data_IF_727673502982
#
_entry.id   IF_727673502982
#
_cell.length_a   1.000
_cell.length_b   1.000
_cell.length_c   1.000
_cell.angle_alpha   90.00
_cell.angle_beta   90.00
_cell.angle_gamma   90.00
#
_symmetry.space_group_name_H-M   'P 1'
#
loop_
_entity.id
_entity.type
_entity.pdbx_description
1 polymer ?
#
# COMPACT_ATOMS: atom_id res chain seq x y z
N UNK A 1 -2.55 9.65 -8.37
CA UNK A 1 -2.30 10.62 -9.75
C UNK A 1 -1.66 11.89 -8.94
N UNK A 2 -0.54 12.41 -9.33
CA UNK A 2 0.64 12.65 -9.06
C UNK A 2 0.88 13.89 -10.23
N UNK A 3 0.25 15.10 -10.02
CA UNK A 3 0.23 16.36 -11.05
C UNK A 3 1.86 17.27 -10.47
N UNK A 4 2.51 17.11 -11.15
CA UNK A 4 3.82 18.52 -10.68
C UNK A 4 2.52 19.98 -10.75
N UNK A 5 2.38 20.55 -9.86
CA UNK A 5 2.10 21.84 -9.84
C UNK A 5 2.48 22.84 -10.71
N UNK A 6 2.36 23.34 -11.32
CA UNK A 6 3.32 24.71 -12.46
C UNK A 6 4.05 25.20 -11.53
N UNK A 7 4.72 25.37 -10.86
CA UNK A 7 5.70 26.23 -10.71
C UNK A 7 5.58 27.67 -11.55
N UNK A 8 4.74 28.60 -11.09
CA UNK A 8 5.37 29.69 -12.40
C UNK A 8 7.11 29.96 -12.61
N UNK A 9 7.66 29.31 -13.60
CA UNK A 9 9.14 29.61 -13.42
C UNK A 9 9.21 30.60 -14.66
N UNK A 10 10.31 31.38 -14.11
CA UNK A 10 9.95 33.01 -15.09
C UNK A 10 10.63 32.18 -16.65
N UNK A 11 10.20 33.02 -17.74
CA UNK A 11 10.83 31.94 -19.55
C UNK A 11 11.98 31.91 -19.64
N UNK A 12 13.08 32.33 -18.37
CA UNK A 12 14.51 32.02 -18.19
C UNK A 12 14.64 30.37 -17.81
N UNK A 13 13.95 30.16 -16.90
CA UNK A 13 14.25 29.07 -16.16
C UNK A 13 13.61 27.69 -16.25
N UNK A 14 12.87 28.19 -17.84
CA UNK A 14 12.18 26.73 -18.66
C UNK A 14 13.11 25.99 -19.33
N UNK A 15 14.72 26.32 -19.72
CA UNK A 15 15.41 25.67 -20.33
C UNK A 15 16.39 24.80 -19.33
N UNK A 16 16.85 23.73 -19.53
CA UNK A 16 17.92 23.80 -18.55
C UNK A 16 18.81 23.38 -19.91
N UNK A 17 20.15 23.71 -19.49
CA UNK A 17 21.59 23.40 -20.27
C UNK A 17 22.27 22.74 -20.09
N UNK A 18 22.59 21.50 -20.51
CA UNK A 18 23.41 20.10 -20.43
C UNK A 18 24.77 20.64 -22.02
N UNK A 19 25.68 20.90 -21.49
CA UNK A 19 26.68 20.74 -22.10
C UNK A 19 26.81 19.05 -22.81
N UNK A 20 27.23 18.61 -23.71
CA UNK A 20 27.69 17.62 -24.34
C UNK A 20 29.18 18.04 -25.43
N UNK A 21 30.12 18.23 -24.93
CA UNK A 21 31.13 18.86 -25.81
C UNK A 21 30.99 20.04 -25.79
N UNK A 22 31.24 20.51 -27.13
CA UNK A 22 31.16 21.78 -27.40
C UNK A 22 29.99 22.64 -27.76
N UNK A 23 29.24 21.84 -28.18
CA UNK A 23 27.67 21.90 -28.17
C UNK A 23 27.02 22.13 -27.38
N UNK A 24 26.15 23.29 -27.02
CA UNK A 24 24.62 23.66 -26.08
C UNK A 24 23.77 22.47 -26.63
N UNK A 25 23.10 21.81 -25.65
CA UNK A 25 21.98 20.55 -25.91
C UNK A 25 21.04 21.49 -25.02
N UNK A 26 19.77 22.03 -25.67
CA UNK A 26 18.83 21.82 -24.78
C UNK A 26 18.10 21.11 -24.22
N UNK A 27 17.78 21.32 -22.87
CA UNK A 27 17.44 20.10 -22.37
C UNK A 27 15.57 20.89 -21.79
N UNK A 28 14.35 19.87 -22.32
CA UNK A 28 13.79 20.51 -21.82
C UNK A 28 12.47 19.46 -21.87
N UNK A 29 11.15 19.51 -20.90
CA UNK A 29 10.24 18.75 -20.49
C UNK A 29 9.19 18.82 -20.98
N UNK A 30 8.89 18.98 -22.19
CA UNK A 30 7.41 19.39 -23.05
C UNK A 30 6.16 19.19 -22.52
N UNK A 31 5.32 20.53 -22.50
CA UNK A 31 4.33 20.92 -21.36
C UNK A 31 3.33 19.93 -21.24
N UNK A 32 3.59 18.83 -22.30
CA UNK A 32 2.38 17.76 -22.18
C UNK A 32 2.95 16.22 -21.38
N UNK A 33 4.02 16.46 -20.96
CA UNK A 33 4.16 15.41 -20.58
C UNK A 33 3.47 15.36 -18.78
N UNK A 34 3.27 14.28 -18.18
CA UNK A 34 2.49 14.37 -17.25
C UNK A 34 3.26 12.98 -16.19
N UNK A 35 3.74 13.19 -15.41
CA UNK A 35 4.55 12.67 -14.09
C UNK A 35 3.72 11.21 -13.13
N UNK A 36 3.33 10.24 -12.97
CA UNK A 36 2.61 9.28 -12.36
C UNK A 36 4.02 8.78 -11.44
N UNK A 37 4.06 9.07 -10.25
CA UNK A 37 4.69 8.24 -9.11
C UNK A 37 4.06 7.08 -8.16
N UNK A 38 4.19 6.09 -7.96
CA UNK A 38 3.92 5.09 -6.90
C UNK A 38 4.98 4.95 -5.74
N UNK A 39 4.53 5.10 -4.87
CA UNK A 39 5.30 4.39 -3.63
C UNK A 39 4.12 4.04 -2.41
N UNK A 40 5.02 2.96 -1.76
CA UNK A 40 4.83 2.57 -0.63
C UNK A 40 5.03 3.13 0.87
N UNK A 41 3.82 3.70 1.16
CA UNK A 41 4.08 4.33 2.37
C UNK A 41 5.02 3.30 3.55
N UNK A 42 4.80 1.56 3.65
CA UNK A 42 5.02 1.36 4.53
C UNK A 42 6.78 1.22 4.70
N UNK A 43 7.37 1.19 3.06
CA UNK A 43 9.13 1.04 3.26
C UNK A 43 10.04 2.15 3.67
N UNK A 44 10.25 1.99 4.88
CA UNK A 44 11.34 2.91 5.42
C UNK A 44 12.37 3.71 4.68
N UNK A 45 12.49 2.81 3.63
CA UNK A 45 13.49 3.02 2.55
C UNK A 45 13.30 4.79 2.35
N UNK A 46 11.73 5.00 2.40
CA UNK A 46 11.76 5.96 2.01
C UNK A 46 11.22 7.40 2.76
N UNK A 47 11.44 7.20 4.24
CA UNK A 47 11.45 8.07 4.93
C UNK A 47 12.46 9.68 4.60
N UNK A 48 13.85 9.36 3.53
CA UNK A 48 14.11 10.61 2.86
C UNK A 48 13.43 11.66 1.87
N UNK A 49 11.92 11.00 1.58
CA UNK A 49 11.61 12.25 1.01
C UNK A 49 11.59 13.31 1.09
N UNK A 50 12.44 13.99 0.59
CA UNK A 50 12.46 15.30 0.74
C UNK A 50 10.85 16.02 1.15
N UNK A 51 11.03 16.89 2.06
CA UNK A 51 9.42 18.09 2.03
C UNK A 51 9.50 18.82 0.98
N UNK A 52 10.26 19.13 0.31
CA UNK A 52 10.28 19.80 -0.74
C UNK A 52 10.33 19.57 -2.30
N UNK A 53 10.05 17.74 -2.55
CA UNK A 53 9.48 17.33 -3.27
C UNK A 53 8.11 16.77 -2.96
N UNK A 54 7.59 16.61 -1.71
CA UNK A 54 6.51 16.86 -1.53
C UNK A 54 5.60 17.69 -1.95
N UNK A 55 5.99 19.09 -1.87
CA UNK A 55 5.08 20.10 -2.29
C UNK A 55 5.23 20.47 -3.69
N UNK A 56 5.51 19.50 -4.27
CA UNK A 56 5.50 19.68 -5.36
C UNK A 56 4.47 18.59 -6.63
N UNK A 57 3.90 17.75 -5.87
CA UNK A 57 3.16 16.99 -6.36
C UNK A 57 1.64 16.54 -5.81
N UNK A 58 0.87 16.31 -6.03
CA UNK A 58 -0.37 16.08 -5.79
C UNK A 58 -0.10 14.66 -5.03
N UNK A 59 -0.50 14.86 -3.55
CA UNK A 59 -0.76 13.18 -3.02
C UNK A 59 -1.90 12.71 -3.18
N UNK A 60 -2.59 11.70 -3.50
CA UNK A 60 -3.42 10.59 -3.65
C UNK A 60 -3.25 9.58 -2.90
N UNK A 61 -3.63 9.33 -1.70
CA UNK A 61 -3.57 8.21 -0.58
C UNK A 61 -4.29 7.11 -1.24
N UNK A 62 -4.09 5.52 -1.61
CA UNK A 62 -4.82 4.50 -2.00
C UNK A 62 -4.75 3.33 -1.20
N UNK A 63 -5.68 3.44 -0.02
CA UNK A 63 -5.63 2.72 1.04
C UNK A 63 -6.61 1.16 0.58
N UNK A 64 -6.50 0.54 1.80
CA UNK A 64 -7.85 -0.84 1.19
C UNK A 64 -9.52 -0.12 0.50
N UNK A 65 -10.03 -0.93 0.17
CA UNK A 65 -11.02 -0.27 -0.45
C UNK A 65 -11.74 -1.75 -0.41
N UNK A 66 -12.59 -2.34 0.51
CA UNK A 66 -13.53 -3.10 0.09
C UNK A 66 -14.56 -3.24 -0.77
N UNK A 67 -15.01 -1.91 -1.68
CA UNK A 67 -15.64 -2.18 -2.37
C UNK A 67 -15.12 -2.56 -4.11
N UNK A 68 -13.68 -3.07 -4.17
CA UNK A 68 -13.24 -3.55 -4.59
C UNK A 68 -13.33 -5.50 -4.78
N UNK A 69 -13.40 -5.64 -3.55
CA UNK A 69 -13.68 -6.70 -3.55
C UNK A 69 -14.78 -7.36 -3.53
N UNK A 70 -15.74 -6.25 -2.70
CA UNK A 70 -17.15 -6.89 -2.98
C UNK A 70 -17.37 -7.34 -4.47
N UNK A 71 -17.32 -5.97 -5.53
CA UNK A 71 -17.51 -6.25 -7.06
C UNK A 71 -17.08 -7.51 -7.76
N UNK A 72 -15.56 -7.92 -7.36
CA UNK A 72 -14.17 -8.85 -7.74
C UNK A 72 -14.73 -10.37 -7.15
N UNK A 73 -15.14 -10.40 -6.24
CA UNK A 73 -15.44 -11.57 -5.38
C UNK A 73 -17.27 -11.89 -5.29
N UNK A 74 -17.54 -10.71 -5.95
CA UNK A 74 -19.22 -10.99 -6.11
C UNK A 74 -20.04 -11.22 -4.40
N UNK A 75 -19.38 -10.48 -3.52
CA UNK A 75 -19.83 -10.17 -2.24
C UNK A 75 -20.60 -9.20 -1.75
N UNK A 76 -21.44 -9.48 -0.46
CA UNK A 76 -22.32 -8.53 0.27
C UNK A 76 -21.59 -7.68 1.27
N UNK A 77 -22.01 -6.86 1.45
CA UNK A 77 -21.01 -5.84 2.98
C UNK A 77 -21.71 -6.91 4.31
N UNK A 78 -22.13 -8.02 4.21
CA UNK A 78 -22.57 -8.86 5.58
C UNK A 78 -21.17 -9.72 5.33
N UNK A 79 -20.59 -10.61 4.31
CA UNK A 79 -20.05 -11.65 4.64
C UNK A 79 -18.88 -11.76 5.38
N UNK A 80 -18.73 -12.93 5.41
CA UNK A 80 -17.83 -13.27 6.33
C UNK A 80 -16.19 -13.19 6.26
N UNK A 81 -16.10 -13.35 4.97
CA UNK A 81 -14.37 -13.22 4.40
C UNK A 81 -14.35 -11.20 4.44
N UNK A 82 -15.26 -10.58 4.01
CA UNK A 82 -15.08 -8.85 4.24
C UNK A 82 -15.04 -8.94 6.05
N UNK A 83 -15.70 -9.24 6.96
CA UNK A 83 -15.66 -9.06 8.30
C UNK A 83 -14.11 -9.42 8.58
N UNK A 84 -13.75 -10.73 8.03
CA UNK A 84 -12.14 -11.75 8.27
C UNK A 84 -11.34 -10.40 7.81
N UNK A 85 -11.28 -9.52 6.60
CA UNK A 85 -10.33 -9.10 6.40
C UNK A 85 -10.74 -7.45 7.13
N UNK A 86 -11.62 -7.00 7.48
CA UNK A 86 -11.87 -5.94 8.59
C UNK A 86 -11.29 -5.68 9.58
N UNK A 87 -11.45 -6.85 10.45
CA UNK A 87 -10.64 -7.72 11.58
C UNK A 87 -9.14 -7.74 11.41
N UNK A 88 -8.85 -8.30 10.60
CA UNK A 88 -7.12 -8.28 10.33
C UNK A 88 -6.54 -7.06 9.82
N UNK A 89 -7.36 -6.02 9.04
CA UNK A 89 -6.66 -4.75 8.65
C UNK A 89 -6.67 -3.94 10.09
N UNK A 90 -7.96 -4.23 11.28
CA UNK A 90 -7.80 -3.34 12.54
C UNK A 90 -7.16 -3.61 13.21
N UNK A 91 -6.60 -4.77 13.07
CA UNK A 91 -5.58 -5.64 14.15
C UNK A 91 -4.23 -5.11 13.93
N UNK A 92 -4.05 -5.37 11.94
CA UNK A 92 -2.63 -4.39 12.13
C UNK A 92 -2.55 -3.13 12.55
N UNK A 93 -3.49 -2.39 12.06
CA UNK A 93 -3.41 -0.73 12.46
C UNK A 93 -3.47 -0.82 14.22
N UNK A 94 -3.91 -1.39 14.99
CA UNK A 94 -3.82 -1.07 16.24
C UNK A 94 -2.96 -1.39 16.65
N UNK A 95 -1.29 -2.44 16.11
CA UNK A 95 -0.76 -3.36 16.85
C UNK A 95 0.40 -2.49 16.36
N UNK A 96 0.63 -1.81 15.27
CA UNK A 96 1.48 -1.21 14.12
C UNK A 96 1.38 0.10 14.56
N UNK A 97 0.45 0.54 14.52
CA UNK A 97 0.15 2.35 15.04
C UNK A 97 0.01 3.00 13.93
N UNK A 98 -0.46 2.45 12.71
CA UNK A 98 -0.82 3.37 11.38
C UNK A 98 -1.70 2.87 10.65
N UNK A 99 -2.44 3.20 10.47
CA UNK A 99 -3.17 2.64 8.81
C UNK A 99 -2.78 2.18 7.70
N UNK A 100 -1.22 2.64 7.43
CA UNK A 100 -0.52 2.18 5.98
C UNK A 100 -0.21 0.76 5.95
N UNK A 101 0.41 -0.05 7.29
CA UNK A 101 0.19 -1.35 7.68
C UNK A 101 -1.01 -1.77 7.05
N UNK A 102 -2.31 -2.05 6.97
CA UNK A 102 -3.16 -2.12 6.01
C UNK A 102 -3.10 -2.94 5.18
N UNK A 103 -3.18 -3.97 4.50
CA UNK A 103 -3.28 -4.87 3.73
C UNK A 103 -4.21 -4.66 2.30
N UNK A 104 -3.85 -3.83 1.25
CA UNK A 104 -4.32 -3.66 0.36
C UNK A 104 -5.78 -5.04 -0.11
N UNK A 105 -6.35 -4.46 -1.09
CA UNK A 105 -7.17 -5.19 -1.70
C UNK A 105 -7.17 -6.90 -2.53
N UNK A 106 -5.65 -6.29 -3.42
CA UNK A 106 -4.89 -7.34 -3.99
C UNK A 106 -4.37 -8.21 -3.47
N UNK A 107 -3.80 -8.01 -2.07
CA UNK A 107 -4.13 -9.45 -1.29
C UNK A 107 -5.07 -10.55 -1.06
N UNK A 108 -6.19 -9.62 -0.75
CA UNK A 108 -7.28 -10.88 -0.52
C UNK A 108 -8.14 -11.15 -1.84
N UNK A 109 -8.12 -10.56 -2.92
CA UNK A 109 -8.59 -11.20 -3.74
C UNK A 109 -7.73 -12.71 -4.82
N UNK A 110 -6.89 -12.94 -3.91
CA UNK A 110 -6.04 -14.04 -4.23
C UNK A 110 -6.49 -15.93 -3.74
N UNK A 111 -7.82 -15.09 -2.72
CA UNK A 111 -8.45 -16.45 -2.79
C UNK A 111 -9.28 -17.28 -3.38
N UNK A 112 -9.37 -18.92 -3.07
CA UNK A 112 -9.91 -19.38 -4.38
C UNK A 112 -11.27 -19.51 -3.96
N UNK A 113 -11.91 -19.89 -2.69
CA UNK A 113 -13.25 -19.96 -2.71
C UNK A 113 -13.27 -18.58 -0.93
N UNK A 114 -13.68 -17.56 -0.67
CA UNK A 114 -13.97 -16.75 0.27
C UNK A 114 -15.16 -17.60 1.13
N UNK A 115 -15.85 -18.55 1.10
CA UNK A 115 -17.01 -19.58 1.77
C UNK A 115 -16.17 -20.12 2.25
N UNK A 116 -15.08 -20.69 1.70
CA UNK A 116 -14.57 -21.53 2.58
C UNK A 116 -13.66 -21.11 3.51
N UNK A 117 -13.22 -21.85 4.65
CA UNK A 117 -12.75 -21.50 5.64
C UNK A 117 -11.28 -22.09 5.53
N UNK A 118 -11.10 -22.74 4.99
CA UNK A 118 -9.79 -23.60 4.62
C UNK A 118 -8.94 -23.08 3.17
N UNK A 119 -9.97 -22.62 2.49
CA UNK A 119 -9.22 -21.66 1.21
C UNK A 119 -8.66 -20.69 1.86
N UNK A 120 -9.71 -20.24 2.64
CA UNK A 120 -8.97 -18.66 3.81
C UNK A 120 -8.12 -18.54 4.01
N UNK A 121 -7.83 -19.91 5.22
CA UNK A 121 -6.67 -20.10 6.03
C UNK A 121 -5.20 -20.41 5.32
N UNK A 122 -5.44 -20.65 3.92
CA UNK A 122 -4.40 -20.96 2.98
C UNK A 122 -3.88 -19.94 2.23
N UNK A 123 -4.86 -18.91 1.91
CA UNK A 123 -4.43 -17.07 1.67
C UNK A 123 -3.66 -16.77 2.80
N UNK A 124 -4.25 -17.34 3.62
CA UNK A 124 -3.38 -16.42 5.29
C UNK A 124 -1.70 -17.27 4.79
N UNK A 125 -2.11 -18.13 4.90
CA UNK A 125 -1.02 -19.10 5.28
C UNK A 125 0.32 -18.65 4.17
N UNK A 126 -0.07 -18.88 3.19
CA UNK A 126 0.70 -18.79 1.85
C UNK A 126 0.84 -17.48 1.44
N UNK A 127 0.11 -16.29 1.83
CA UNK A 127 0.17 -15.10 1.57
C UNK A 127 0.19 -13.62 2.18
N UNK A 128 -0.58 -13.92 3.11
CA UNK A 128 -0.18 -12.72 4.14
C UNK A 128 0.81 -12.65 5.29
N UNK A 129 0.29 -14.06 5.76
CA UNK A 129 1.47 -14.57 7.06
C UNK A 129 2.80 -13.91 7.07
N UNK A 130 3.62 -14.03 5.48
CA UNK A 130 5.28 -13.78 5.47
C UNK A 130 5.18 -12.27 5.27
N UNK A 131 3.74 -11.78 5.30
CA UNK A 131 4.09 -10.13 5.32
C UNK A 131 3.90 -9.76 6.16
N UNK A 132 2.74 -10.11 7.06
CA UNK A 132 3.08 -9.45 8.05
C UNK A 132 4.10 -9.85 9.05
N UNK A 133 4.39 -10.87 9.01
CA UNK A 133 6.09 -11.25 10.20
C UNK A 133 6.91 -10.45 9.56
N UNK A 134 7.31 -9.48 8.21
CA UNK A 134 8.13 -8.84 8.17
C UNK A 134 7.54 -6.90 8.70
N UNK A 135 6.19 -7.10 8.49
CA UNK A 135 5.38 -5.50 9.54
C UNK A 135 6.27 -6.05 11.04
N UNK A 136 5.37 -7.31 11.58
CA UNK A 136 5.75 -7.67 12.73
C UNK A 136 7.17 -7.00 13.78
N UNK A 137 8.04 -7.63 12.72
CA UNK A 137 10.22 -7.35 12.80
C UNK A 137 10.23 -5.89 12.94
N UNK A 138 9.50 -4.94 12.47
CA UNK A 138 9.61 -3.65 12.63
C UNK A 138 9.62 -3.39 13.80
N UNK A 139 8.36 -3.69 14.62
CA UNK A 139 8.04 -3.03 16.01
C UNK A 139 8.11 -4.13 17.22
N UNK A 140 8.01 -5.83 16.70
CA UNK A 140 8.16 -6.16 18.01
C UNK A 140 9.38 -7.08 18.03
N UNK A 141 10.40 -8.14 19.13
CA UNK A 141 10.93 -9.04 19.21
C UNK A 141 10.86 -10.00 18.97
N UNK A 142 11.65 -10.91 17.91
CA UNK A 142 11.14 -12.11 17.39
C UNK A 142 10.61 -13.28 18.13
N UNK A 143 10.68 -13.24 19.79
CA UNK A 143 10.49 -13.97 20.88
C UNK A 143 8.32 -13.27 21.00
N UNK A 144 8.28 -12.61 19.95
CA UNK A 144 7.07 -12.34 20.44
C UNK A 144 6.01 -12.33 19.05
N UNK A 145 6.31 -12.34 18.17
CA UNK A 145 6.61 -12.34 16.45
C UNK A 145 5.13 -13.55 16.39
N UNK A 146 5.54 -14.92 16.42
CA UNK A 146 4.92 -16.10 16.19
C UNK A 146 3.30 -15.94 16.93
N UNK A 147 3.11 -15.24 18.55
CA UNK A 147 2.03 -15.35 19.06
C UNK A 147 1.67 -13.99 18.39
N UNK A 148 2.06 -12.72 18.06
CA UNK A 148 1.24 -12.03 17.11
C UNK A 148 0.64 -12.66 15.89
N UNK A 149 1.47 -13.25 15.08
CA UNK A 149 0.78 -14.24 13.92
C UNK A 149 -0.71 -15.02 14.24
N UNK A 150 0.06 -15.60 15.28
CA UNK A 150 -1.40 -16.59 15.40
C UNK A 150 -2.46 -15.83 16.10
N UNK A 151 -2.37 -14.54 16.28
CA UNK A 151 -3.35 -13.30 16.92
C UNK A 151 -4.29 -13.06 15.58
N UNK A 152 -2.79 -12.67 15.01
CA UNK A 152 -3.32 -11.79 13.48
C UNK A 152 -4.40 -13.13 12.62
N UNK A 153 -4.04 -14.10 12.53
CA UNK A 153 -4.78 -15.32 11.81
C UNK A 153 -6.17 -15.51 12.66
N UNK A 154 -5.85 -15.67 13.75
CA UNK A 154 -7.71 -15.68 14.68
C UNK A 154 -8.32 -14.80 14.47
N UNK A 155 -8.01 -13.58 14.62
CA UNK A 155 -8.81 -12.34 14.07
C UNK A 155 -9.26 -12.58 12.32
N UNK A 156 -8.37 -12.65 11.85
CA UNK A 156 -9.12 -12.89 10.13
C UNK A 156 -10.10 -14.48 10.12
N UNK A 157 -9.62 -15.27 10.72
CA UNK A 157 -10.51 -16.42 10.82
C UNK A 157 -12.26 -16.35 11.56
N UNK A 158 -11.88 -15.44 12.49
CA UNK A 158 -12.80 -15.21 13.66
C UNK A 158 -14.64 -15.50 13.14
N UNK A 159 -14.76 -14.89 12.02
CA UNK A 159 -15.89 -14.92 11.31
C UNK A 159 -16.40 -16.52 10.70
N UNK A 160 -15.46 -17.55 10.96
CA UNK A 160 -15.55 -18.57 10.33
C UNK A 160 -15.81 -19.45 11.21
N UNK A 161 -15.71 -19.01 12.79
CA UNK A 161 -16.32 -19.97 13.86
C UNK A 161 -17.47 -19.85 14.35
N UNK A 162 -18.01 -21.14 14.51
CA UNK A 162 -19.21 -21.52 15.10
C UNK A 162 -19.39 -21.34 16.47
#
# INVERSE_FOLDING_TARGET
>A
LITLKNSTLCEEEKHWFEKIGDDEVLFGIPENIYFIGMMNDVDKSVDLFDLALRRRFAWIERGYDETVIMKELGLDDKDKYLNGIKNLNKFLSDNLGSSSFQLGHSYFLKVKNPSDKNAVKELFDNHIKPLIKEYLRTEYPENEIQGKLDEAQKEFLKPYRL
#
